data_IF_534263071887
#
_entry.id   IF_534263071887
#
_cell.length_a   1.000
_cell.length_b   1.000
_cell.length_c   1.000
_cell.angle_alpha   90.00
_cell.angle_beta   90.00
_cell.angle_gamma   90.00
#
_symmetry.space_group_name_H-M   'P 1'
#
loop_
_entity.id
_entity.type
_entity.pdbx_description
1 polymer ?
#
# COMPACT_ATOMS: atom_id res chain seq x y z
N UNK A 1 -38.31 14.42 -1.10
CA UNK A 1 -36.95 13.75 -0.77
C UNK A 1 -35.99 14.44 -1.73
N UNK A 2 -35.55 14.08 -3.05
CA UNK A 2 -34.52 14.75 -3.76
C UNK A 2 -35.46 16.40 -4.31
N UNK A 3 -36.45 16.54 -4.99
CA UNK A 3 -37.02 17.46 -5.50
C UNK A 3 -36.81 18.81 -5.36
N UNK A 4 -36.26 19.19 -4.22
CA UNK A 4 -35.60 20.32 -3.02
C UNK A 4 -34.70 21.16 -4.37
N UNK A 5 -33.48 20.43 -4.45
CA UNK A 5 -32.36 21.10 -4.98
C UNK A 5 -31.53 21.03 -6.32
N UNK A 6 -32.27 19.94 -6.73
CA UNK A 6 -31.80 19.55 -7.98
C UNK A 6 -30.40 18.65 -8.09
N UNK A 7 -30.23 18.36 -7.45
CA UNK A 7 -28.69 17.32 -6.81
C UNK A 7 -28.44 16.27 -8.17
N UNK A 8 -29.55 15.98 -8.98
CA UNK A 8 -29.12 14.49 -9.80
C UNK A 8 -28.60 14.25 -10.88
N UNK A 9 -27.97 15.78 -11.23
CA UNK A 9 -26.55 16.28 -11.65
C UNK A 9 -25.58 15.48 -11.06
N UNK A 10 -25.99 15.68 -9.73
CA UNK A 10 -24.29 14.68 -9.45
C UNK A 10 -24.68 13.61 -9.20
N UNK A 11 -25.48 12.67 -9.45
CA UNK A 11 -25.93 11.25 -9.13
C UNK A 11 -24.77 10.72 -9.80
N UNK A 12 -23.80 9.65 -9.14
CA UNK A 12 -22.87 8.91 -10.00
C UNK A 12 -23.62 8.14 -10.49
N UNK A 13 -23.22 7.74 -11.64
CA UNK A 13 -23.32 6.73 -12.57
C UNK A 13 -23.17 5.75 -12.68
N UNK A 14 -23.60 4.22 -12.92
CA UNK A 14 -23.42 3.10 -12.72
C UNK A 14 -21.81 2.51 -12.98
N UNK A 15 -21.62 3.51 -13.75
CA UNK A 15 -19.81 3.30 -14.24
C UNK A 15 -19.13 3.86 -13.26
N UNK A 16 -19.16 4.92 -12.61
CA UNK A 16 -18.62 5.39 -12.20
C UNK A 16 -18.80 4.98 -10.45
N UNK A 17 -19.86 4.31 -10.15
CA UNK A 17 -20.31 3.15 -8.73
C UNK A 17 -18.70 2.73 -8.97
N UNK A 18 -19.02 1.64 -10.01
CA UNK A 18 -18.23 0.66 -9.99
C UNK A 18 -16.10 0.92 -9.93
N UNK A 19 -16.15 2.17 -10.63
CA UNK A 19 -15.08 2.74 -10.46
C UNK A 19 -14.73 3.29 -8.63
N UNK A 20 -15.42 3.72 -8.15
CA UNK A 20 -15.68 4.05 -6.57
C UNK A 20 -15.53 2.84 -5.56
N UNK A 21 -15.86 1.77 -6.01
CA UNK A 21 -16.00 0.23 -5.17
C UNK A 21 -14.26 -0.10 -5.15
N UNK A 22 -14.15 -0.26 -6.97
CA UNK A 22 -12.99 -0.95 -6.86
C UNK A 22 -11.74 0.39 -6.49
N UNK A 23 -12.09 1.37 -6.35
CA UNK A 23 -10.46 2.23 -6.06
C UNK A 23 -11.13 2.48 -4.49
N UNK A 24 -11.96 2.01 -3.99
CA UNK A 24 -12.10 1.87 -2.11
C UNK A 24 -11.24 0.34 -1.99
N UNK A 25 -10.93 -0.47 -2.83
CA UNK A 25 -10.41 -1.46 -2.55
C UNK A 25 -8.74 -1.30 -2.68
N UNK A 26 -8.20 -0.58 -3.52
CA UNK A 26 -7.23 0.66 -3.53
C UNK A 26 -6.44 0.92 -2.43
N UNK A 27 -7.83 2.04 -1.49
CA UNK A 27 -7.55 2.79 -1.15
C UNK A 27 -7.97 2.14 0.60
N UNK A 28 -8.24 1.04 1.03
CA UNK A 28 -8.09 0.12 2.08
C UNK A 28 -6.94 -0.16 2.36
N UNK A 29 -6.25 -0.54 1.34
CA UNK A 29 -4.85 -0.88 1.57
C UNK A 29 -3.71 0.20 2.47
N UNK A 30 -3.74 1.58 2.29
CA UNK A 30 -3.48 2.26 2.49
C UNK A 30 -3.91 2.69 3.91
N UNK A 31 -5.39 2.65 4.07
CA UNK A 31 -5.76 2.73 5.06
C UNK A 31 -5.65 1.98 6.50
N UNK A 32 -5.70 0.41 5.91
CA UNK A 32 -5.19 -0.45 6.95
C UNK A 32 -3.71 -0.60 8.02
N UNK A 33 -2.79 0.07 6.60
CA UNK A 33 -1.42 0.90 6.93
C UNK A 33 -1.28 1.65 8.23
N UNK A 34 -2.07 2.81 7.54
CA UNK A 34 -2.46 3.88 8.35
C UNK A 34 -3.35 3.80 9.70
N UNK A 35 -3.96 2.67 10.00
CA UNK A 35 -4.33 2.45 11.03
C UNK A 35 -3.63 1.82 12.08
N UNK A 36 -2.85 0.77 11.18
CA UNK A 36 -1.72 -0.20 11.71
C UNK A 36 -0.54 0.61 12.25
N UNK A 37 -0.08 1.49 12.10
CA UNK A 37 1.07 2.35 12.21
C UNK A 37 0.66 3.37 13.19
N UNK A 38 -0.89 3.78 13.04
CA UNK A 38 -1.14 4.54 14.53
C UNK A 38 -1.77 4.01 15.84
N UNK A 39 -1.52 2.93 15.70
CA UNK A 39 -1.54 1.95 17.50
C UNK A 39 -1.07 2.00 18.36
N UNK A 40 -1.34 2.89 19.14
CA UNK A 40 -0.25 3.25 20.39
C UNK A 40 0.36 1.77 21.36
N UNK A 41 1.70 1.63 20.83
CA UNK A 41 2.48 0.35 21.35
C UNK A 41 3.20 -0.47 21.12
N UNK A 42 3.19 -0.14 19.34
CA UNK A 42 3.41 -1.55 18.67
C UNK A 42 3.87 -1.00 16.99
N UNK A 43 4.40 0.18 16.70
CA UNK A 43 5.13 0.57 15.20
C UNK A 43 6.61 0.63 15.99
N UNK A 44 7.15 -0.57 15.83
CA UNK A 44 8.64 -0.71 16.18
C UNK A 44 8.94 -0.32 14.36
N UNK A 45 10.38 0.23 14.19
CA UNK A 45 10.73 0.32 13.03
C UNK A 45 11.35 -0.51 12.10
N UNK A 46 11.15 -2.12 12.89
CA UNK A 46 11.18 -3.27 12.25
C UNK A 46 9.79 -3.32 11.72
N UNK A 47 8.89 -3.24 11.77
CA UNK A 47 7.59 -3.50 10.76
C UNK A 47 7.41 -2.42 9.35
N UNK A 48 8.39 -1.50 9.57
CA UNK A 48 8.14 -0.51 7.83
C UNK A 48 8.14 -1.46 6.72
N UNK A 49 9.33 -1.89 7.13
CA UNK A 49 10.24 -2.97 5.75
C UNK A 49 8.51 -4.09 5.15
N UNK A 50 8.09 -4.60 6.11
CA UNK A 50 7.55 -5.72 5.97
C UNK A 50 5.71 -5.04 5.66
N UNK A 51 5.20 -4.15 6.29
CA UNK A 51 4.33 -2.81 5.62
C UNK A 51 4.49 -2.62 3.92
N UNK A 52 5.77 -2.36 3.87
CA UNK A 52 6.06 -1.33 2.80
C UNK A 52 5.80 -2.56 1.41
N UNK A 53 6.53 -3.73 1.89
CA UNK A 53 6.99 -5.06 1.05
C UNK A 53 5.19 -5.35 0.46
N UNK A 54 4.19 -5.69 1.76
CA UNK A 54 3.14 -5.78 1.61
C UNK A 54 2.35 -4.73 0.97
N UNK A 55 2.67 -3.78 0.90
CA UNK A 55 1.80 -2.59 -0.22
C UNK A 55 2.18 -2.45 -1.58
N UNK A 56 3.31 -2.59 -2.05
CA UNK A 56 3.95 -2.59 -2.91
C UNK A 56 3.89 -4.18 -4.09
N UNK A 57 3.78 -5.24 -2.68
CA UNK A 57 2.80 -6.44 -3.76
C UNK A 57 1.52 -6.75 -4.18
N UNK A 58 0.62 -6.09 -3.05
CA UNK A 58 -0.82 -5.70 -3.21
C UNK A 58 -0.88 -4.88 -4.81
N UNK A 59 -0.87 -3.29 -4.73
CA UNK A 59 -0.92 -2.51 -5.55
C UNK A 59 0.19 -3.19 -7.24
N UNK A 60 1.26 -3.43 -6.99
CA UNK A 60 1.52 -4.92 -8.12
C UNK A 60 0.48 -5.91 -8.52
N UNK A 61 -0.28 -6.49 -7.74
CA UNK A 61 -1.40 -7.32 -8.20
C UNK A 61 -2.87 -6.64 -8.90
N UNK A 62 -3.02 -5.62 -7.94
CA UNK A 62 -3.97 -4.63 -8.43
C UNK A 62 -3.35 -4.17 -9.70
N UNK A 63 -2.32 -3.47 -9.82
CA UNK A 63 -2.18 -3.11 -11.35
C UNK A 63 -1.83 -4.37 -12.52
N UNK A 64 -2.09 -5.12 -12.25
CA UNK A 64 -2.01 -6.28 -13.04
C UNK A 64 -3.55 -6.95 -13.26
N UNK A 65 -4.85 -7.20 -12.57
CA UNK A 65 -5.75 -7.61 -11.96
C UNK A 65 -6.44 -7.19 -13.18
N UNK A 66 -6.98 -8.28 -14.45
CA UNK A 66 -7.45 -7.69 -15.53
C UNK A 66 -9.31 -7.50 -15.04
N UNK A 67 -9.72 -7.86 -13.70
CA UNK A 67 -11.32 -7.74 -13.38
C UNK A 67 -11.41 -6.19 -12.53
N UNK A 68 -9.85 -5.72 -12.74
CA UNK A 68 -9.49 -3.78 -12.49
C UNK A 68 -10.30 -3.14 -13.93
N UNK A 69 -10.84 -2.48 -13.22
CA UNK A 69 -10.72 -1.10 -14.59
C UNK A 69 -9.36 -0.69 -15.13
N UNK A 70 -9.24 -0.45 -16.01
CA UNK A 70 -7.73 0.24 -16.46
C UNK A 70 -7.43 1.43 -15.79
N UNK A 71 -8.45 2.52 -15.36
CA UNK A 71 -8.54 3.63 -14.69
C UNK A 71 -7.78 3.03 -13.05
N UNK A 72 -8.29 2.36 -12.70
CA UNK A 72 -8.05 1.85 -11.25
C UNK A 72 -6.78 1.02 -11.87
N UNK A 73 -6.47 0.25 -12.41
CA UNK A 73 -4.76 -0.55 -12.92
C UNK A 73 -3.62 0.67 -12.60
N UNK A 74 -4.34 1.72 -13.28
CA UNK A 74 -3.47 2.78 -13.43
C UNK A 74 -2.95 3.58 -12.26
N UNK A 75 -4.30 3.78 -11.24
CA UNK A 75 -3.87 4.54 -10.21
C UNK A 75 -3.75 3.38 -8.84
N UNK A 76 -3.26 1.75 -9.19
CA UNK A 76 -2.55 1.41 -8.37
C UNK A 76 -0.95 1.45 -8.95
N UNK A 77 -0.80 1.49 -10.05
CA UNK A 77 0.39 1.45 -10.76
C UNK A 77 1.18 2.39 -10.32
N UNK A 78 0.03 3.89 -10.26
CA UNK A 78 0.96 5.37 -9.91
C UNK A 78 0.98 5.01 -8.02
N UNK A 79 0.13 4.71 -7.62
CA UNK A 79 0.27 4.47 -6.23
C UNK A 79 1.31 3.56 -5.56
N UNK A 80 1.79 2.87 -6.37
CA UNK A 80 2.67 2.01 -6.45
C UNK A 80 4.22 2.53 -6.12
N UNK A 81 4.47 3.19 -7.70
CA UNK A 81 5.71 4.12 -7.81
C UNK A 81 5.47 5.48 -6.82
N UNK A 82 4.82 5.75 -6.33
CA UNK A 82 4.61 6.70 -5.26
C UNK A 82 5.34 6.33 -4.32
N UNK A 83 4.35 5.58 -3.53
CA UNK A 83 4.84 4.26 -1.94
C UNK A 83 6.47 3.79 -2.25
N UNK A 84 6.75 3.50 -3.58
CA UNK A 84 8.15 2.71 -3.52
C UNK A 84 8.94 4.39 -3.59
N UNK A 85 9.01 5.46 -4.11
CA UNK A 85 9.94 6.58 -3.89
C UNK A 85 10.38 7.08 -2.58
N UNK A 86 9.22 6.68 -1.61
CA UNK A 86 9.35 7.06 -0.23
C UNK A 86 10.23 5.96 0.70
N UNK A 87 9.66 4.64 -0.40
CA UNK A 87 10.92 3.58 0.18
C UNK A 87 12.00 3.37 0.43
N UNK A 88 12.37 4.30 -0.79
CA UNK A 88 13.90 4.13 -1.30
C UNK A 88 14.72 5.19 -0.13
N UNK A 89 14.33 6.14 0.08
CA UNK A 89 14.08 7.27 1.17
C UNK A 89 14.65 6.27 2.51
N UNK A 90 13.42 5.67 2.73
CA UNK A 90 13.90 4.56 3.78
C UNK A 90 14.89 3.55 4.20
N UNK A 91 15.29 3.07 3.16
CA UNK A 91 16.95 2.81 2.40
C UNK A 91 17.82 2.97 2.81
N UNK A 92 17.80 4.55 2.84
CA UNK A 92 18.70 5.56 2.71
C UNK A 92 19.19 6.10 4.26
N UNK A 93 18.30 4.87 5.28
CA UNK A 93 18.84 5.05 6.27
C UNK A 93 19.31 3.54 7.06
N UNK A 94 20.43 3.19 7.54
CA UNK A 94 20.61 1.82 7.92
C UNK A 94 19.77 1.39 9.40
N UNK A 95 18.83 2.62 10.22
CA UNK A 95 18.24 1.91 10.67
C UNK A 95 17.31 1.15 11.19
N UNK A 96 16.47 1.04 9.89
CA UNK A 96 15.43 0.33 9.54
C UNK A 96 16.07 -1.40 9.47
N UNK A 97 17.22 -1.53 8.94
CA UNK A 97 17.80 -2.66 8.34
C UNK A 97 18.60 -3.07 9.63
N UNK A 98 19.36 -2.24 10.31
CA UNK A 98 19.97 -2.86 11.69
C UNK A 98 18.91 -3.20 12.66
N UNK A 99 17.64 -2.62 13.20
CA UNK A 99 16.64 -2.58 13.81
C UNK A 99 15.70 -4.41 13.51
N UNK A 100 15.68 -4.52 11.80
CA UNK A 100 15.45 -5.60 11.00
C UNK A 100 16.43 -6.80 12.02
N UNK A 101 17.91 -6.42 11.58
CA UNK A 101 18.57 -7.80 11.90
C UNK A 101 18.70 -7.69 13.32
N UNK A 102 18.18 -7.35 14.11
CA UNK A 102 18.13 -6.84 15.71
C UNK A 102 16.94 -7.81 16.30
N UNK A 103 16.36 -7.94 15.39
CA UNK A 103 14.78 -8.28 15.50
C UNK A 103 14.96 -9.88 15.78
N UNK A 104 14.82 -10.58 16.99
CA UNK A 104 15.07 -11.63 18.06
C UNK A 104 14.59 -13.00 17.13
N UNK A 105 13.58 -12.75 16.23
CA UNK A 105 12.67 -14.06 15.57
C UNK A 105 12.76 -14.02 13.91
N UNK A 106 13.36 -12.94 13.37
CA UNK A 106 13.48 -12.52 11.88
C UNK A 106 14.90 -12.44 11.63
N UNK A 107 15.78 -11.58 12.13
CA UNK A 107 16.99 -11.71 11.84
C UNK A 107 17.37 -11.27 10.25
N UNK A 108 18.56 -11.65 9.80
CA UNK A 108 18.33 -11.70 8.27
C UNK A 108 17.84 -12.97 7.44
N UNK A 109 17.19 -13.62 8.10
CA UNK A 109 16.33 -14.78 7.36
C UNK A 109 15.04 -14.12 7.09
N UNK A 110 14.56 -13.17 7.47
CA UNK A 110 13.38 -12.27 6.76
C UNK A 110 13.95 -12.15 5.11
N UNK A 111 14.86 -11.26 5.19
CA UNK A 111 15.42 -10.56 3.85
C UNK A 111 15.70 -11.82 2.46
N UNK A 112 15.96 -12.81 3.21
CA UNK A 112 15.96 -13.87 1.77
C UNK A 112 14.68 -14.98 1.96
N UNK A 113 14.09 -15.09 2.69
CA UNK A 113 12.53 -15.07 2.63
C UNK A 113 11.59 -14.28 1.47
N UNK A 114 11.82 -13.35 2.01
CA UNK A 114 11.43 -11.78 0.70
C UNK A 114 12.04 -11.66 -0.31
N UNK A 115 13.09 -12.53 -0.42
CA UNK A 115 13.62 -12.57 -1.94
C UNK A 115 14.10 -11.28 -1.89
N UNK A 116 15.17 -10.56 -1.00
CA UNK A 116 15.44 -9.20 -1.25
C UNK A 116 17.40 -9.66 -1.77
N UNK A 117 17.47 -8.57 -3.06
CA UNK A 117 19.15 -9.05 -3.44
C UNK A 117 20.03 -8.85 -2.03
N UNK A 118 21.14 -9.80 -2.33
CA UNK A 118 22.04 -9.81 -1.26
C UNK A 118 23.06 -8.23 -1.31
N UNK A 119 22.68 -7.29 -2.15
CA UNK A 119 23.38 -5.59 -2.39
C UNK A 119 22.57 -4.90 -1.29
N UNK A 120 21.14 -5.17 -0.88
CA UNK A 120 20.07 -5.13 0.07
C UNK A 120 20.29 -5.47 1.16
N UNK A 121 21.17 -6.73 1.84
CA UNK A 121 20.93 -7.47 2.62
C UNK A 121 22.11 -6.71 3.67
#
# INVERSE_FOLDING_TARGET
GSKKWDLREYELDEEEWQIAAQLRTVLKLFSDATLFFSRSGNPNLVSIIPAMDHIDDRLAHMGLDEDMLPAVRAAASLGRKTCNRYYEKTDDTETNRIAMALHPSWKLDYFKEAGWENAWI
#
